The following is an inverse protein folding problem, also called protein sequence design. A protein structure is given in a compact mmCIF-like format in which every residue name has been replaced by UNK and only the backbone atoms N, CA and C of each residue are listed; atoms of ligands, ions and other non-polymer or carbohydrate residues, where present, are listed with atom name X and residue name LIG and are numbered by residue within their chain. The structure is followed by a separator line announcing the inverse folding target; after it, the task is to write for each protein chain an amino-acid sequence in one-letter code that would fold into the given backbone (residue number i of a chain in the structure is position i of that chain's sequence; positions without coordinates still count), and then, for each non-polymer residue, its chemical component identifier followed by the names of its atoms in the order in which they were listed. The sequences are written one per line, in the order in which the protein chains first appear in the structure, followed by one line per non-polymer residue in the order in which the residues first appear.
data_IF_168105873440
#
_entry.id   IF_168105873440
#
_cell.length_a   1.000
_cell.length_b   1.000
_cell.length_c   1.000
_cell.angle_alpha   90.00
_cell.angle_beta   90.00
_cell.angle_gamma   90.00
#
_symmetry.space_group_name_H-M   'P 1'
#
loop_
_entity.id
_entity.type
_entity.pdbx_description
1 polymer ?
#
# COMPACT_ATOMS: atom_id res chain seq x y z
N UNK A 1 18.14 1.67 4.11
CA UNK A 1 17.48 2.31 4.10
C UNK A 1 15.78 1.91 3.09
N UNK A 2 15.21 1.30 3.46
CA UNK A 2 14.04 0.39 3.04
C UNK A 2 12.70 1.87 2.45
N UNK A 3 13.01 2.26 1.56
CA UNK A 3 11.72 3.14 0.82
C UNK A 3 10.23 2.06 0.85
N UNK A 4 9.54 2.31 2.11
CA UNK A 4 8.03 1.71 1.62
C UNK A 4 7.59 2.00 0.55
N UNK A 5 7.29 1.39 -0.78
CA UNK A 5 6.73 1.89 -1.41
C UNK A 5 5.14 1.83 -1.82
N UNK A 6 4.48 2.79 -1.84
CA UNK A 6 2.89 3.26 -1.51
C UNK A 6 2.71 2.30 -3.09
N UNK A 7 1.59 1.46 -3.20
CA UNK A 7 1.12 1.31 -4.90
C UNK A 7 0.28 2.26 -5.00
N UNK A 8 -0.15 2.59 -5.97
CA UNK A 8 -1.46 2.77 -6.57
C UNK A 8 -2.31 2.09 -6.33
N UNK A 9 -3.62 2.00 -5.95
CA UNK A 9 -4.71 1.02 -5.57
C UNK A 9 -5.59 1.28 -6.61
N UNK A 10 -5.53 2.36 -7.59
CA UNK A 10 -7.13 2.86 -8.47
C UNK A 10 -8.33 3.63 -7.73
N UNK A 11 -8.01 3.86 -5.65
CA UNK A 11 -8.86 4.57 -5.55
C UNK A 11 -8.73 6.01 -5.29
N UNK A 12 -9.34 7.50 -5.24
CA UNK A 12 -8.95 8.49 -4.58
C UNK A 12 -9.07 8.32 -3.26
N UNK A 13 -8.05 7.24 -2.65
CA UNK A 13 -7.87 7.76 -1.00
C UNK A 13 -6.21 7.86 -0.91
N UNK A 14 -6.22 8.75 0.16
CA UNK A 14 -4.72 9.29 0.61
C UNK A 14 -4.37 7.81 0.83
N UNK A 15 -2.98 7.71 0.50
CA UNK A 15 -2.47 7.02 1.21
C UNK A 15 -1.39 7.00 2.29
N UNK A 16 -1.60 5.85 3.13
CA UNK A 16 -1.04 5.56 4.42
C UNK A 16 -0.02 6.19 4.76
N UNK A 17 0.56 7.13 5.64
CA UNK A 17 1.84 7.47 5.73
C UNK A 17 2.84 6.75 6.73
N UNK A 18 2.09 5.51 7.26
CA UNK A 18 2.91 4.75 8.01
C UNK A 18 2.84 3.34 6.85
N UNK A 19 3.97 2.85 7.06
CA UNK A 19 4.10 1.80 6.48
C UNK A 19 3.91 0.38 7.07
N UNK A 20 2.65 -0.37 6.53
CA UNK A 20 2.49 -1.68 6.93
C UNK A 20 3.26 -2.71 6.22
N UNK A 21 3.56 -3.94 7.56
CA UNK A 21 4.03 -5.17 6.97
C UNK A 21 3.09 -5.92 6.06
N UNK A 22 1.40 -5.79 6.77
CA UNK A 22 0.95 -6.70 6.52
C UNK A 22 0.73 -7.26 4.89
N UNK A 23 0.71 -7.99 4.24
CA UNK A 23 0.01 -8.73 3.32
C UNK A 23 -0.79 -8.46 2.48
N UNK A 24 -2.15 -8.66 3.33
CA UNK A 24 -3.12 -8.07 2.85
C UNK A 24 -3.32 -6.51 2.76
N UNK A 25 -2.57 -5.47 2.80
CA UNK A 25 -2.45 -4.01 2.77
C UNK A 25 -2.35 -4.01 1.56
N UNK A 26 -3.65 -2.95 1.19
CA UNK A 26 -3.89 -2.83 -0.46
C UNK A 26 -2.60 -1.92 -0.82
N UNK A 27 -2.42 -0.72 -0.15
CA UNK A 27 -0.93 0.17 -0.49
C UNK A 27 -0.31 -0.53 -0.68
N UNK A 28 0.76 -1.62 0.75
CA UNK A 28 1.72 -1.79 0.61
C UNK A 28 2.36 -3.39 0.90
N UNK A 29 1.56 -3.58 0.28
CA UNK A 29 0.85 -5.32 0.30
C UNK A 29 1.04 -5.90 -1.22
N UNK A 30 0.85 -7.06 -1.15
CA UNK A 30 0.28 -7.96 -2.41
C UNK A 30 -0.94 -8.30 -3.38
N UNK A 31 -1.93 -7.91 -2.04
CA UNK A 31 -2.82 -7.80 -2.77
C UNK A 31 -3.48 -7.42 -3.84
N UNK A 32 -4.07 -7.95 -4.70
CA UNK A 32 -4.47 -7.43 -5.92
C UNK A 32 -5.77 -6.75 -5.93
N UNK A 33 -5.76 -5.19 -5.81
CA UNK A 33 -6.70 -4.63 -5.38
C UNK A 33 -7.72 -4.54 -7.04
N UNK A 34 -8.78 -5.09 -7.31
CA UNK A 34 -9.45 -4.80 -8.23
C UNK A 34 -10.72 -3.90 -8.23
#
# INVERSE_FOLDING_TARGET
MKKSKVRDIGYDVKPPEKSCKDTNCPFHGKLPVR
#
